data_IF_266386890351
#
_entry.id   IF_266386890351
#
_cell.length_a   1.000
_cell.length_b   1.000
_cell.length_c   1.000
_cell.angle_alpha   90.00
_cell.angle_beta   90.00
_cell.angle_gamma   90.00
#
_symmetry.space_group_name_H-M   'P 1'
#
loop_
_entity.id
_entity.type
_entity.pdbx_description
1 polymer ?
#
# COMPACT_ATOMS: atom_id res chain seq x y z
N UNK A 1 -21.06 7.96 -7.26
CA UNK A 1 -19.84 7.38 -7.18
C UNK A 1 -20.09 5.80 -7.65
N UNK A 2 -18.83 4.89 -7.94
CA UNK A 2 -18.87 3.87 -8.33
C UNK A 2 -18.57 2.84 -7.60
N UNK A 3 -20.10 1.82 -8.03
CA UNK A 3 -20.06 0.33 -7.04
C UNK A 3 -20.04 -0.92 -7.99
N UNK A 4 -18.82 -1.81 -8.11
CA UNK A 4 -18.94 -2.73 -8.39
C UNK A 4 -17.43 -3.53 -8.25
N UNK A 5 -16.60 -4.47 -9.44
CA UNK A 5 -15.51 -5.25 -8.98
C UNK A 5 -14.26 -3.83 -9.32
N UNK A 6 -13.16 -4.16 -8.75
CA UNK A 6 -12.17 -3.39 -8.56
C UNK A 6 -11.03 -3.96 -8.49
N UNK A 7 -9.76 -3.94 -9.47
CA UNK A 7 -8.66 -4.27 -9.69
C UNK A 7 -7.60 -3.20 -8.95
N UNK A 8 -6.49 -3.82 -7.81
CA UNK A 8 -5.79 -3.58 -7.83
C UNK A 8 -4.38 -3.79 -8.22
N UNK A 9 -3.61 -2.52 -8.66
CA UNK A 9 -2.58 -3.93 -8.99
C UNK A 9 -1.12 -2.87 -8.40
N UNK A 10 -0.19 -3.56 -8.03
CA UNK A 10 0.87 -3.51 -7.29
C UNK A 10 1.97 -4.20 -8.03
N UNK A 11 3.04 -3.52 -8.46
CA UNK A 11 4.39 -4.03 -9.53
C UNK A 11 5.58 -3.73 -8.97
N UNK A 12 6.67 -4.15 -8.48
CA UNK A 12 7.86 -3.96 -8.09
C UNK A 12 8.98 -4.03 -9.14
N UNK A 13 9.69 -3.28 -9.35
CA UNK A 13 11.17 -3.75 -10.38
C UNK A 13 12.21 -3.24 -9.71
N UNK A 14 13.32 -3.58 -10.28
CA UNK A 14 14.11 -3.24 -9.42
C UNK A 14 15.28 -2.37 -10.85
N UNK A 15 15.37 -1.23 -10.74
CA UNK A 15 16.12 -0.41 -11.26
C UNK A 15 17.61 -0.36 -11.31
N UNK A 16 18.33 0.16 -12.55
CA UNK A 16 19.77 1.32 -12.24
C UNK A 16 19.25 2.70 -11.52
N UNK A 17 20.30 2.97 -10.72
CA UNK A 17 21.11 2.57 -10.17
C UNK A 17 21.40 1.37 -9.29
N UNK A 18 21.97 -0.03 -9.43
CA UNK A 18 22.09 -1.13 -8.74
C UNK A 18 23.54 -1.73 -8.65
N UNK A 19 23.74 -2.07 -7.24
CA UNK A 19 24.87 -2.72 -7.25
C UNK A 19 25.14 -3.88 -6.29
N UNK A 20 26.04 -4.64 -5.82
CA UNK A 20 25.69 -5.81 -4.71
C UNK A 20 25.17 -5.11 -3.52
N UNK A 21 25.35 -3.92 -2.81
CA UNK A 21 24.65 -3.50 -1.55
C UNK A 21 23.74 -3.02 -1.18
N UNK A 22 23.01 -2.65 -2.48
CA UNK A 22 21.83 -1.71 -2.71
C UNK A 22 21.26 -1.94 -4.16
N UNK A 23 19.73 -1.66 -4.06
CA UNK A 23 19.26 -1.46 -5.87
C UNK A 23 17.97 -0.17 -5.31
N UNK A 24 17.69 -0.16 -6.69
CA UNK A 24 17.10 1.03 -6.79
C UNK A 24 15.53 0.18 -6.72
N UNK A 25 14.14 0.25 -6.48
CA UNK A 25 12.90 -0.21 -6.78
C UNK A 25 12.48 0.55 -7.08
N UNK A 26 11.32 0.57 -7.79
CA UNK A 26 10.35 0.89 -8.30
C UNK A 26 8.85 0.12 -7.99
N UNK A 27 8.02 1.64 -6.91
CA UNK A 27 6.98 0.50 -7.06
C UNK A 27 5.52 1.13 -7.97
N UNK A 28 4.91 0.04 -8.77
CA UNK A 28 3.92 1.36 -9.20
C UNK A 28 2.81 0.37 -8.75
N UNK A 29 1.47 1.31 -8.14
CA UNK A 29 0.20 1.03 -7.71
C UNK A 29 -0.63 1.52 -8.77
N UNK A 30 -1.71 0.93 -9.40
CA UNK A 30 -2.98 1.09 -9.97
C UNK A 30 -4.31 0.83 -9.09
N UNK A 31 -5.06 1.63 -9.09
CA UNK A 31 -6.57 1.43 -8.72
C UNK A 31 -7.51 1.30 -9.90
N UNK A 32 -8.34 0.12 -10.46
CA UNK A 32 -8.69 0.31 -11.53
C UNK A 32 -10.71 -0.19 -11.60
N UNK A 33 -11.19 0.34 -12.17
CA UNK A 33 -12.69 0.10 -12.20
C UNK A 33 -12.96 -1.31 -12.71
N UNK A 34 -13.54 -2.26 -12.60
CA UNK A 34 -13.83 -3.45 -13.06
C UNK A 34 -12.75 -4.56 -13.34
N UNK A 35 -12.37 -4.76 -14.28
CA UNK A 35 -11.01 -5.86 -14.40
C UNK A 35 -9.87 -5.03 -15.05
N UNK A 36 -10.10 -3.70 -15.32
CA UNK A 36 -8.66 -3.11 -15.12
C UNK A 36 -8.26 -3.00 -16.81
N UNK A 37 -9.11 -3.41 -18.08
CA UNK A 37 -8.53 -3.09 -19.27
C UNK A 37 -8.48 -2.06 -20.24
N UNK A 38 -8.54 -0.77 -19.76
CA UNK A 38 -8.11 0.35 -20.16
C UNK A 38 -8.17 1.29 -19.56
N UNK A 39 -7.81 2.44 -20.11
CA UNK A 39 -7.00 3.58 -19.42
C UNK A 39 -8.22 4.41 -18.45
N UNK A 40 -9.75 4.26 -19.06
CA UNK A 40 -10.81 5.22 -18.87
C UNK A 40 -11.47 4.11 -17.11
N UNK A 41 -10.73 3.35 -17.04
CA UNK A 41 -11.02 2.28 -16.05
C UNK A 41 -10.14 3.06 -14.57
N UNK A 42 -8.78 3.28 -14.92
CA UNK A 42 -7.75 3.81 -14.02
C UNK A 42 -8.39 5.19 -13.23
N UNK A 43 -8.83 4.91 -11.64
CA UNK A 43 -8.83 5.74 -10.88
C UNK A 43 -8.19 6.49 -10.07
N UNK A 44 -6.95 5.77 -9.87
CA UNK A 44 -5.59 6.43 -9.09
C UNK A 44 -4.44 5.57 -9.91
N UNK A 45 -3.37 6.30 -9.83
CA UNK A 45 -2.28 5.81 -10.53
C UNK A 45 -1.03 6.09 -9.23
N UNK A 46 0.18 5.64 -8.90
CA UNK A 46 1.14 6.10 -8.18
C UNK A 46 2.40 5.57 -8.45
N UNK A 47 3.87 6.06 -8.51
CA UNK A 47 5.20 5.02 -8.60
C UNK A 47 5.47 6.08 -8.01
N UNK A 48 6.68 4.71 -6.74
CA UNK A 48 7.11 5.36 -5.78
C UNK A 48 8.65 4.68 -6.34
N UNK A 49 10.02 5.31 -6.39
CA UNK A 49 11.59 5.13 -6.57
C UNK A 49 12.25 5.27 -5.43
N UNK A 50 12.39 4.25 -5.02
CA UNK A 50 13.49 4.53 -4.14
C UNK A 50 14.82 4.01 -3.59
N UNK A 51 15.91 4.05 -3.44
CA UNK A 51 16.88 2.83 -3.09
C UNK A 51 16.77 2.03 -1.82
N UNK A 52 16.87 0.87 -1.85
CA UNK A 52 16.64 -0.21 -0.95
C UNK A 52 18.66 -1.08 -0.60
N UNK A 53 18.42 -1.41 0.29
CA UNK A 53 19.55 -2.30 0.61
C UNK A 53 19.39 -3.70 0.37
N UNK A 54 19.82 -4.23 -0.38
CA UNK A 54 19.51 -5.73 -1.08
C UNK A 54 19.32 -6.50 -0.48
N UNK A 55 20.11 -7.07 0.96
CA UNK A 55 19.37 -7.86 1.78
C UNK A 55 18.75 -7.71 3.21
N UNK A 56 19.00 -6.44 3.60
CA UNK A 56 17.37 -6.20 4.47
C UNK A 56 16.64 -5.55 4.18
N UNK A 57 16.53 -4.95 3.13
CA UNK A 57 15.01 -4.22 2.39
C UNK A 57 14.67 -3.00 2.93
N UNK A 58 15.59 -2.45 3.66
CA UNK A 58 15.45 -1.26 4.70
C UNK A 58 15.72 0.08 3.39
N UNK A 59 14.73 0.96 3.73
CA UNK A 59 14.82 1.90 2.37
C UNK A 59 16.45 2.36 2.83
N UNK A 60 17.34 3.21 1.45
CA UNK A 60 18.90 4.20 1.74
C UNK A 60 18.55 5.16 1.63
N UNK A 61 17.51 6.07 1.55
CA UNK A 61 16.99 7.08 1.09
C UNK A 61 15.47 7.65 1.00
N UNK A 62 15.15 9.04 0.63
CA UNK A 62 13.71 9.02 0.40
C UNK A 62 13.13 8.93 -0.67
N UNK A 63 12.00 8.18 -1.24
CA UNK A 63 11.37 7.85 -2.55
C UNK A 63 11.14 9.23 -2.99
N UNK A 64 10.71 9.35 -4.14
CA UNK A 64 10.00 10.36 -4.97
C UNK A 64 9.06 9.60 -5.48
N UNK A 65 7.82 9.97 -5.10
CA UNK A 65 6.52 9.82 -5.60
C UNK A 65 5.65 10.25 -6.53
N UNK A 66 5.29 9.92 -7.72
CA UNK A 66 4.64 10.66 -9.03
C UNK A 66 3.24 10.35 -8.74
N UNK A 67 2.14 11.15 -9.34
CA UNK A 67 0.81 10.84 -8.95
C UNK A 67 0.42 10.95 -10.66
N UNK A 68 0.99 11.87 -11.43
CA UNK A 68 0.51 12.21 -13.22
C UNK A 68 1.89 12.17 -13.47
N UNK A 69 1.91 12.19 -15.17
CA UNK A 69 3.38 12.63 -15.90
C UNK A 69 3.20 14.52 -15.89
N UNK A 70 2.62 15.06 -15.27
CA UNK A 70 2.65 16.54 -15.27
C UNK A 70 2.68 17.39 -13.85
N UNK A 71 2.49 16.51 -13.08
CA UNK A 71 2.96 17.42 -11.98
C UNK A 71 4.19 17.05 -11.55
N UNK A 72 5.14 18.24 -10.53
CA UNK A 72 6.15 17.52 -9.90
C UNK A 72 5.74 16.47 -8.86
N UNK A 73 6.84 15.47 -9.06
CA UNK A 73 7.01 14.24 -7.79
C UNK A 73 6.95 14.77 -6.61
N UNK A 74 6.49 14.37 -5.43
CA UNK A 74 6.55 14.28 -4.04
C UNK A 74 7.54 13.64 -3.33
N UNK A 75 8.44 13.97 -2.65
CA UNK A 75 9.44 13.15 -1.68
C UNK A 75 9.12 12.67 -0.38
N UNK A 76 8.94 12.00 -0.41
CA UNK A 76 8.37 10.60 1.12
C UNK A 76 9.23 10.08 1.31
N UNK A 77 9.48 9.68 3.01
CA UNK A 77 10.41 9.33 3.71
C UNK A 77 9.85 7.74 4.07
N UNK A 78 10.28 6.62 3.35
CA UNK A 78 9.83 5.23 3.33
C UNK A 78 10.34 4.92 4.81
N UNK A 79 9.37 4.52 5.73
CA UNK A 79 9.49 3.64 7.00
C UNK A 79 9.42 2.55 6.91
N UNK A 80 10.39 2.01 7.76
CA UNK A 80 9.91 0.80 7.70
C UNK A 80 10.30 -0.22 6.55
N UNK A 81 9.64 -1.29 6.36
CA UNK A 81 9.98 -2.25 5.48
C UNK A 81 8.52 -1.99 4.22
N UNK A 82 8.54 -2.66 2.92
CA UNK A 82 7.47 -2.92 2.10
C UNK A 82 7.44 -3.47 1.72
N UNK A 83 7.46 -4.28 0.08
CA UNK A 83 7.83 -5.26 -0.49
C UNK A 83 8.74 -6.20 -0.76
N UNK A 84 9.87 -6.12 0.20
CA UNK A 84 10.94 -6.74 0.56
C UNK A 84 11.20 -6.54 2.04
N UNK A 85 10.90 -7.81 2.91
CA UNK A 85 11.70 -7.87 3.94
C UNK A 85 12.69 -8.25 4.00
N UNK A 86 13.87 -8.40 5.41
CA UNK A 86 15.10 -8.94 5.67
C UNK A 86 15.28 -10.50 4.81
N UNK A 87 15.91 -10.80 4.13
CA UNK A 87 16.48 -12.12 3.72
C UNK A 87 16.59 -12.61 5.09
N UNK A 88 16.03 -13.76 5.10
CA UNK A 88 16.47 -15.28 6.17
C UNK A 88 15.19 -14.65 7.55
N UNK A 89 13.83 -14.25 6.35
CA UNK A 89 12.88 -13.90 7.10
C UNK A 89 12.60 -13.97 8.69
N UNK A 90 12.14 -14.02 9.76
CA UNK A 90 12.30 -14.23 11.09
C UNK A 90 10.20 -14.04 11.47
N UNK A 91 10.25 -15.08 12.42
CA UNK A 91 9.02 -14.92 13.20
C UNK A 91 9.16 -13.94 13.96
N UNK A 92 8.52 -12.96 13.56
CA UNK A 92 8.82 -11.86 14.77
C UNK A 92 7.83 -10.35 13.98
N UNK A 93 7.71 -9.74 14.65
CA UNK A 93 7.19 -8.26 14.33
C UNK A 93 7.52 -7.85 13.00
N UNK A 94 7.54 -7.46 11.89
CA UNK A 94 8.68 -6.11 11.55
C UNK A 94 7.23 -4.68 10.65
N UNK A 95 7.91 -3.85 11.38
CA UNK A 95 7.42 -2.52 10.74
C UNK A 95 6.80 -2.52 9.12
N UNK A 96 5.67 -2.57 8.73
CA UNK A 96 5.61 -2.29 7.11
C UNK A 96 5.39 -0.58 6.86
N UNK A 97 5.34 -0.67 5.96
CA UNK A 97 5.20 1.05 5.66
C UNK A 97 3.63 0.66 4.73
N UNK A 98 2.84 1.66 4.93
CA UNK A 98 1.44 1.94 4.49
C UNK A 98 1.70 3.16 3.63
N UNK A 99 1.68 3.30 2.73
CA UNK A 99 0.97 3.86 1.67
C UNK A 99 0.63 5.74 1.57
N UNK A 100 -0.63 4.84 1.75
CA UNK A 100 -1.41 6.12 2.51
C UNK A 100 -1.54 6.83 3.48
N UNK A 101 -1.13 6.06 4.90
CA UNK A 101 -0.89 6.75 6.01
C UNK A 101 1.07 7.65 6.18
N UNK A 102 1.42 7.25 4.48
CA UNK A 102 3.25 7.68 4.58
C UNK A 102 3.71 7.36 5.63
N UNK A 103 3.74 6.01 6.60
CA UNK A 103 4.48 5.80 7.94
C UNK A 103 4.67 3.79 7.97
N UNK A 104 5.10 3.34 8.53
CA UNK A 104 5.38 2.26 9.16
C UNK A 104 3.97 1.68 10.33
N UNK A 105 3.25 0.51 9.61
CA UNK A 105 2.35 0.03 11.43
C UNK A 105 2.88 -2.05 11.27
N UNK A 106 2.90 -2.04 12.39
CA UNK A 106 3.53 -3.39 12.80
C UNK A 106 2.47 -4.14 11.80
N UNK A 107 3.43 -5.34 10.74
CA UNK A 107 2.73 -6.64 10.39
C UNK A 107 3.79 -7.60 11.61
N UNK A 108 2.35 -8.75 12.18
CA UNK A 108 2.23 -9.48 12.96
C UNK A 108 2.78 -11.02 12.24
N UNK A 109 3.59 -11.47 12.76
CA UNK A 109 3.76 -12.92 12.41
C UNK A 109 2.98 -13.77 12.60
N UNK A 110 1.97 -14.49 11.97
CA UNK A 110 0.51 -15.06 12.44
C UNK A 110 0.97 -16.75 11.74
N UNK A 111 1.59 -17.24 10.96
CA UNK A 111 1.63 -18.43 10.82
C UNK A 111 2.65 -19.22 9.42
N UNK A 112 3.41 -19.90 9.18
CA UNK A 112 4.35 -20.70 8.72
C UNK A 112 3.37 -21.46 7.28
N UNK A 113 3.74 -21.43 5.63
CA UNK A 113 3.24 -22.08 4.94
C UNK A 113 3.78 -22.52 3.82
N UNK A 114 3.63 -23.45 3.03
CA UNK A 114 4.20 -23.34 1.72
C UNK A 114 3.35 -23.34 0.50
N UNK A 115 4.40 -22.85 -0.70
CA UNK A 115 3.61 -22.30 -1.83
C UNK A 115 4.93 -22.84 -2.46
N UNK A 116 4.38 -23.64 -3.50
CA UNK A 116 5.34 -23.79 -4.37
C UNK A 116 6.42 -24.69 -3.74
N UNK A 117 6.45 -25.11 -3.23
CA UNK A 117 7.82 -25.90 -2.33
C UNK A 117 8.22 -25.23 -1.86
N UNK A 118 8.05 -23.65 -1.67
CA UNK A 118 9.33 -22.42 -0.22
C UNK A 118 8.57 -22.67 0.78
N UNK A 119 9.35 -22.04 1.51
CA UNK A 119 8.52 -21.75 2.84
C UNK A 119 8.05 -20.04 2.85
N UNK A 120 7.23 -20.01 3.21
CA UNK A 120 6.44 -18.93 2.98
C UNK A 120 5.98 -18.29 4.48
N UNK A 121 6.02 -17.16 4.78
CA UNK A 121 5.68 -16.71 6.43
C UNK A 121 4.27 -15.74 5.56
N UNK A 122 3.15 -15.68 6.66
CA UNK A 122 1.65 -14.68 6.98
C UNK A 122 2.02 -13.91 7.65
N UNK A 123 2.00 -12.27 7.36
CA UNK A 123 2.25 -11.43 8.19
C UNK A 123 0.95 -10.51 8.92
N UNK A 124 0.25 -10.27 9.60
CA UNK A 124 -1.37 -9.47 9.44
C UNK A 124 -0.58 -8.40 10.27
N UNK A 125 -1.47 -6.92 9.10
CA UNK A 125 -1.40 -5.27 9.67
C UNK A 125 -2.51 -5.00 9.86
N UNK A 126 -2.96 -4.45 11.02
CA UNK A 126 -4.04 -4.16 11.32
C UNK A 126 -4.07 -2.64 11.37
N UNK A 127 -4.91 -1.51 10.49
CA UNK A 127 -4.50 -0.13 10.10
C UNK A 127 -5.91 0.43 10.79
N UNK A 128 -5.93 0.57 12.44
CA UNK A 128 -6.51 1.52 12.94
C UNK A 128 -6.72 2.74 12.39
N UNK A 129 -8.29 3.15 12.24
CA UNK A 129 -8.95 4.20 11.68
C UNK A 129 -8.09 5.48 11.89
N UNK A 130 -7.41 6.04 10.71
CA UNK A 130 -6.35 7.11 11.61
C UNK A 130 -6.87 8.22 10.52
N UNK A 131 -6.75 9.62 10.70
CA UNK A 131 -7.32 11.04 9.72
C UNK A 131 -5.87 11.02 8.91
N UNK A 132 -6.02 10.96 7.68
CA UNK A 132 -4.59 10.85 7.06
C UNK A 132 -4.10 12.70 6.66
N UNK A 133 -5.63 13.43 6.84
CA UNK A 133 -5.65 15.00 6.74
C UNK A 133 -4.58 15.30 7.59
N UNK A 134 -4.41 14.50 9.23
CA UNK A 134 -3.95 15.40 10.16
C UNK A 134 -2.04 14.61 10.11
N UNK A 135 -1.76 13.80 8.90
CA UNK A 135 -0.46 13.51 8.85
C UNK A 135 0.39 14.28 7.64
N UNK A 136 0.14 14.65 6.62
CA UNK A 136 -0.01 15.20 5.54
C UNK A 136 -0.71 15.88 4.50
N UNK A 137 -0.67 16.97 3.91
CA UNK A 137 -1.57 17.62 3.11
C UNK A 137 -1.05 16.93 1.83
N UNK A 138 -2.95 16.49 1.03
CA UNK A 138 -2.68 16.06 -0.44
C UNK A 138 -3.57 16.62 -1.09
N UNK A 139 -4.12 16.36 -2.14
CA UNK A 139 -5.33 16.49 -3.26
C UNK A 139 -6.14 15.25 -2.73
N UNK A 140 -7.15 15.05 -2.00
CA UNK A 140 -8.43 14.39 -1.51
C UNK A 140 -8.31 13.59 -0.26
N UNK A 141 -7.18 13.83 0.64
CA UNK A 141 -7.20 14.15 2.31
C UNK A 141 -8.52 14.60 2.88
N UNK A 142 -8.93 15.85 2.21
CA UNK A 142 -10.05 16.84 2.62
C UNK A 142 -11.05 16.36 1.68
N UNK A 143 -12.38 16.42 1.91
CA UNK A 143 -13.58 16.74 0.77
C UNK A 143 -14.91 18.10 1.66
N UNK A 144 -15.47 18.38 0.68
CA UNK A 144 -16.56 18.85 1.22
C UNK A 144 -17.97 17.78 1.22
N UNK A 145 -18.57 17.93 2.90
CA UNK A 145 -19.65 16.61 3.61
C UNK A 145 -20.77 17.38 3.62
N UNK A 146 -22.29 17.08 3.08
CA UNK A 146 -23.51 17.78 3.06
C UNK A 146 -23.62 17.54 4.64
N UNK A 147 -23.98 18.95 5.91
CA UNK A 147 -24.32 19.50 6.73
C UNK A 147 -25.62 19.31 7.34
N UNK A 148 -26.08 18.54 8.38
CA UNK A 148 -27.21 18.64 8.63
C UNK A 148 -28.09 19.94 8.45
N UNK A 149 -29.44 20.36 8.14
CA UNK A 149 -29.73 21.82 8.23
C UNK A 149 -29.40 22.84 6.98
N UNK A 150 -28.27 21.92 6.36
CA UNK A 150 -28.11 23.08 4.91
C UNK A 150 -26.47 23.25 4.95
N UNK A 151 -25.67 23.90 3.91
CA UNK A 151 -24.50 23.52 3.86
C UNK A 151 -23.61 22.99 4.06
N UNK A 152 -22.10 23.08 3.60
CA UNK A 152 -21.45 22.18 3.71
C UNK A 152 -20.41 22.35 5.05
N UNK A 153 -19.62 20.87 5.07
CA UNK A 153 -18.79 21.33 6.50
C UNK A 153 -17.55 20.08 5.72
N UNK A 154 -16.34 20.56 6.15
CA UNK A 154 -15.10 20.21 5.62
C UNK A 154 -14.98 18.83 6.14
N UNK A 155 -14.86 17.47 5.19
CA UNK A 155 -14.29 16.11 5.64
C UNK A 155 -12.86 15.78 5.76
N UNK A 156 -12.11 14.50 6.58
CA UNK A 156 -11.21 14.44 6.41
C UNK A 156 -10.94 12.82 6.02
N UNK A 157 -9.96 12.36 4.75
CA UNK A 157 -9.79 11.09 4.87
C UNK A 157 -9.26 10.88 5.52
N UNK A 158 -10.06 8.96 6.59
CA UNK A 158 -9.75 8.42 7.33
C UNK A 158 -9.45 6.84 6.65
N UNK A 159 -8.12 6.42 6.59
CA UNK A 159 -7.57 4.67 6.25
C UNK A 159 -7.96 4.09 7.41
N UNK A 160 -8.65 2.73 7.34
CA UNK A 160 -8.52 1.55 7.95
C UNK A 160 -8.40 0.25 6.99
N UNK A 161 -8.63 -0.54 8.12
CA UNK A 161 -8.14 -2.45 7.19
C UNK A 161 -7.36 -2.67 7.64
N UNK A 162 -6.87 -3.91 6.77
CA UNK A 162 -6.09 -4.80 7.29
C UNK A 162 -5.62 -5.16 5.66
N UNK A 163 -4.32 -5.42 5.78
CA UNK A 163 -3.76 -6.70 4.62
C UNK A 163 -2.83 -7.61 5.82
N UNK A 164 -2.92 -8.91 4.78
CA UNK A 164 -1.81 -10.02 5.37
C UNK A 164 -1.07 -9.67 4.00
N UNK A 165 0.65 -10.12 4.32
CA UNK A 165 1.71 -10.19 3.44
C UNK A 165 2.42 -11.53 3.25
N UNK A 166 2.19 -12.29 2.58
CA UNK A 166 2.89 -13.19 2.30
C UNK A 166 4.23 -13.24 1.71
N UNK A 167 5.41 -13.66 2.84
CA UNK A 167 6.83 -13.74 2.11
C UNK A 167 7.42 -14.73 1.85
N UNK A 168 8.33 -14.74 1.54
CA UNK A 168 9.11 -16.03 1.05
C UNK A 168 10.52 -15.71 1.75
N UNK A 169 10.20 -16.51 3.01
CA UNK A 169 11.22 -16.85 3.71
C UNK A 169 12.29 -16.61 3.83
N UNK A 170 13.25 -16.95 2.82
CA UNK A 170 14.33 -17.05 2.24
C UNK A 170 15.08 -15.76 1.94
N UNK A 171 14.14 -14.94 0.95
CA UNK A 171 14.32 -14.11 -0.12
C UNK A 171 13.52 -12.57 0.52
N UNK A 172 13.12 -12.92 1.18
CA UNK A 172 12.20 -11.89 2.05
C UNK A 172 11.36 -11.08 1.51
N UNK A 173 11.13 -11.67 -0.19
CA UNK A 173 10.19 -10.97 -1.01
C UNK A 173 8.38 -11.06 -0.64
N UNK A 174 8.00 -10.15 -0.94
CA UNK A 174 6.23 -10.23 -0.52
C UNK A 174 5.46 -11.14 -1.64
N UNK A 175 5.10 -12.15 -1.69
CA UNK A 175 4.80 -13.15 -3.14
C UNK A 175 3.14 -12.82 -3.60
N UNK A 176 2.43 -12.35 -2.24
CA UNK A 176 0.99 -12.44 -2.05
C UNK A 176 0.83 -11.29 -1.40
N UNK A 177 -0.38 -10.77 -1.17
CA UNK A 177 -1.23 -10.21 -0.14
C UNK A 177 -2.76 -10.09 -0.61
N UNK A 178 -3.11 -10.15 0.78
CA UNK A 178 -4.86 -10.21 1.08
C UNK A 178 -5.04 -8.78 1.28
N UNK A 179 -6.08 -7.84 1.04
CA UNK A 179 -6.31 -6.47 1.86
C UNK A 179 -7.83 -6.57 1.60
N UNK A 180 -8.03 -5.96 3.07
CA UNK A 180 -9.39 -5.47 3.42
C UNK A 180 -9.50 -4.00 4.16
N UNK A 181 -9.80 -3.04 2.65
CA UNK A 181 -9.85 -1.90 3.17
C UNK A 181 -11.10 -0.93 2.89
N UNK A 182 -11.05 -0.60 4.43
CA UNK A 182 -12.60 0.71 4.34
C UNK A 182 -11.89 2.11 4.40
N UNK A 183 -12.11 2.76 3.98
CA UNK A 183 -11.63 4.11 3.72
C UNK A 183 -12.94 5.17 3.88
N UNK A 184 -12.69 6.24 4.34
CA UNK A 184 -13.95 6.84 4.42
C UNK A 184 -13.35 8.15 4.49
N UNK A 185 -14.48 9.36 4.45
CA UNK A 185 -14.59 10.74 5.30
C UNK A 185 -15.56 10.91 6.31
N UNK A 186 -14.68 11.30 7.12
CA UNK A 186 -15.13 11.62 8.54
C UNK A 186 -15.64 12.80 8.86
N UNK A 187 -16.44 13.38 9.26
CA UNK A 187 -16.63 14.98 10.17
C UNK A 187 -15.15 15.08 11.37
N UNK A 188 -15.33 16.61 11.80
CA UNK A 188 -14.74 16.87 12.47
C UNK A 188 -14.44 15.90 13.86
N UNK A 189 -15.33 15.72 14.30
CA UNK A 189 -16.18 13.99 15.36
C UNK A 189 -15.04 13.30 14.98
N UNK A 190 -14.99 12.89 13.92
CA UNK A 190 -14.65 11.61 13.42
C UNK A 190 -15.74 10.69 12.96
N UNK A 191 -16.77 10.88 12.75
CA UNK A 191 -18.06 10.21 12.76
C UNK A 191 -17.65 10.13 11.09
N UNK A 192 -17.63 8.52 10.54
CA UNK A 192 -18.19 8.22 8.99
C UNK A 192 -19.21 8.29 8.53
N UNK A 193 -19.07 9.66 7.48
CA UNK A 193 -19.99 10.27 6.57
C UNK A 193 -20.26 9.93 4.74
N UNK A 194 -19.06 9.65 4.54
CA UNK A 194 -19.23 8.90 2.81
C UNK A 194 -17.73 8.28 2.98
N UNK A 195 -18.12 7.07 1.89
CA UNK A 195 -17.16 6.48 1.56
C UNK A 195 -16.19 6.67 0.68
N UNK A 196 -14.99 6.41 0.66
CA UNK A 196 -14.00 7.17 -0.09
C UNK A 196 -13.21 6.07 -0.81
N UNK A 197 -12.99 4.93 -0.42
CA UNK A 197 -12.32 3.79 -0.84
C UNK A 197 -12.46 2.40 -0.02
N UNK A 198 -13.57 1.25 -0.71
CA UNK A 198 -13.00 -0.19 -0.13
C UNK A 198 -12.91 -0.87 -1.12
N UNK A 199 -12.62 -1.58 -0.80
CA UNK A 199 -12.09 -2.80 -1.62
C UNK A 199 -11.37 -4.18 -0.59
N UNK A 200 -11.65 -5.04 -1.18
CA UNK A 200 -11.24 -6.81 -0.63
C UNK A 200 -10.59 -7.37 -1.80
N UNK A 201 -9.50 -7.99 -1.77
CA UNK A 201 -8.81 -8.11 -2.93
C UNK A 201 -7.73 -9.27 -1.93
N UNK A 202 -7.38 -10.91 -2.79
CA UNK A 202 -6.55 -10.76 -3.15
C UNK A 202 -5.74 -11.50 -4.19
N UNK A 203 -4.03 -11.55 -4.03
CA UNK A 203 -3.13 -11.37 -5.12
C UNK A 203 -3.81 -13.07 -5.67
N UNK A 204 -3.51 -13.37 -6.87
CA UNK A 204 -4.30 -14.77 -7.76
C UNK A 204 -3.37 -15.64 -7.52
N UNK A 205 -3.64 -16.85 -7.26
CA UNK A 205 -2.72 -17.73 -6.96
C UNK A 205 -1.79 -18.21 -8.50
N UNK A 206 -1.66 -17.05 -9.86
CA UNK A 206 -1.18 -17.41 -10.46
C UNK A 206 -0.49 -16.32 -10.35
N UNK A 207 -0.41 -14.76 -9.93
CA UNK A 207 0.83 -14.24 -9.91
C UNK A 207 1.31 -14.74 -8.64
N UNK A 208 0.84 -15.16 -7.74
CA UNK A 208 1.56 -16.21 -6.46
C UNK A 208 2.69 -17.12 -7.51
N UNK A 209 2.70 -17.74 -8.05
CA UNK A 209 3.29 -18.39 -8.76
C UNK A 209 4.60 -18.29 -9.47
N UNK A 210 4.21 -16.95 -9.90
CA UNK A 210 5.32 -16.11 -11.16
C UNK A 210 5.89 -15.11 -10.01
N UNK A 211 5.94 -15.33 -8.98
CA UNK A 211 6.81 -13.92 -7.96
C UNK A 211 7.43 -15.27 -6.94
N UNK A 212 7.08 -16.42 -7.05
CA UNK A 212 8.19 -17.78 -6.43
C UNK A 212 9.02 -18.20 -7.17
#
# INVERSE_FOLDING_TARGET
PYSGPMTYQINMDIQEPSDEEKATVRIGETRMRGEGEGLNDLSQAQVWTYPVDRLSGEAMGEASLSHTLATPSDTVTIDGYWLKFPADTEKTNYPVFDPTLRKAVDAVFEEETTMDGRTVYRYHQEIEPTNVAQLYAADGNTTSLPKEGGGEEQGYLTHSGSRDFYVDQQTGLVVGMDMDIDDYYADREGVGRERAFVFNGSTSEEDQQALL
#
